data_IF_065695052974
#
_entry.id   IF_065695052974
#
_cell.length_a   1.000
_cell.length_b   1.000
_cell.length_c   1.000
_cell.angle_alpha   90.00
_cell.angle_beta   90.00
_cell.angle_gamma   90.00
#
_symmetry.space_group_name_H-M   'P 1'
#
loop_
_entity.id
_entity.type
_entity.pdbx_description
1 polymer ?
#
# COMPACT_ATOMS: atom_id res chain seq x y z
N UNK A 1 -2.56 -0.50 -21.15
CA UNK A 1 -3.62 0.02 -20.01
C UNK A 1 -2.74 0.54 -18.58
N UNK A 2 -2.11 -0.47 -18.03
CA UNK A 2 -1.50 -0.29 -16.53
C UNK A 2 -0.16 -0.09 -17.36
N UNK A 3 0.31 -0.48 -17.76
CA UNK A 3 2.25 0.10 -18.45
C UNK A 3 1.79 1.27 -19.69
N UNK A 4 0.93 1.23 -20.29
CA UNK A 4 1.33 2.47 -21.43
C UNK A 4 0.23 3.70 -20.92
N UNK A 5 -0.28 3.35 -20.13
CA UNK A 5 -1.24 5.21 -19.77
C UNK A 5 -2.04 5.43 -20.59
N UNK A 6 -1.99 4.79 -21.72
CA UNK A 6 -2.99 5.19 -22.93
C UNK A 6 -4.45 5.55 -22.46
N UNK A 7 -4.84 6.99 -22.79
CA UNK A 7 -6.35 7.27 -22.24
C UNK A 7 -6.73 7.26 -20.89
N UNK A 8 -5.80 7.49 -20.07
CA UNK A 8 -5.76 7.73 -18.44
C UNK A 8 -6.83 8.92 -18.30
N UNK A 9 -7.94 9.12 -17.58
CA UNK A 9 -8.64 10.31 -17.07
C UNK A 9 -8.79 10.53 -15.82
N UNK A 10 -7.60 9.87 -15.40
CA UNK A 10 -6.89 10.16 -13.69
C UNK A 10 -6.20 9.55 -13.16
N UNK A 11 -5.39 11.09 -12.31
CA UNK A 11 -4.05 9.97 -11.83
C UNK A 11 -3.64 10.17 -10.01
N UNK A 12 -3.56 9.30 -9.74
CA UNK A 12 -3.58 9.06 -8.06
C UNK A 12 -2.03 10.03 -7.40
N UNK A 13 -2.22 10.96 -7.17
CA UNK A 13 -1.21 11.53 -6.58
C UNK A 13 -1.33 11.46 -4.65
N UNK A 14 -0.01 11.86 -4.43
CA UNK A 14 0.00 11.55 -2.51
C UNK A 14 0.70 12.80 -2.50
N UNK A 15 0.33 13.03 -1.37
CA UNK A 15 0.24 14.21 -0.31
C UNK A 15 0.97 14.27 0.73
N UNK A 16 1.81 14.52 1.22
CA UNK A 16 2.15 14.83 2.79
C UNK A 16 2.22 16.25 3.06
N UNK A 17 1.11 15.99 4.51
CA UNK A 17 1.22 17.34 5.59
C UNK A 17 2.28 17.87 5.23
N UNK A 18 3.90 18.28 5.08
CA UNK A 18 4.68 18.69 5.05
C UNK A 18 5.04 19.50 4.46
N UNK A 19 3.94 20.03 3.25
CA UNK A 19 4.17 21.02 2.35
C UNK A 19 2.54 22.09 1.85
N UNK A 20 2.85 22.94 3.41
CA UNK A 20 1.87 23.77 3.28
C UNK A 20 1.99 25.15 2.27
N UNK A 21 2.81 24.58 0.84
CA UNK A 21 2.74 25.83 0.36
C UNK A 21 2.44 25.21 -1.21
N UNK A 22 1.29 26.44 -1.23
CA UNK A 22 0.65 26.27 -2.62
C UNK A 22 1.52 26.67 -3.89
N UNK A 23 1.97 25.68 -4.47
CA UNK A 23 2.78 25.45 -6.33
C UNK A 23 1.66 25.32 -6.72
N UNK A 24 0.81 26.21 -7.78
CA UNK A 24 0.33 26.16 -8.55
C UNK A 24 1.52 25.68 -9.93
N UNK A 25 2.28 25.26 -9.84
CA UNK A 25 2.86 25.03 -11.64
C UNK A 25 3.37 23.47 -11.71
N UNK A 26 3.34 23.73 -12.99
CA UNK A 26 3.93 22.16 -13.38
C UNK A 26 5.17 22.76 -14.38
N UNK A 27 5.95 21.66 -15.16
CA UNK A 27 6.29 20.34 -15.16
C UNK A 27 7.96 20.12 -14.92
N UNK A 28 7.86 18.59 -14.63
CA UNK A 28 9.48 18.41 -15.24
C UNK A 28 10.84 18.59 -14.98
N UNK A 29 11.72 17.61 -14.09
CA UNK A 29 13.14 17.55 -13.82
C UNK A 29 13.03 16.08 -13.13
N UNK A 30 13.66 15.26 -13.15
CA UNK A 30 14.13 13.97 -12.50
C UNK A 30 15.71 14.56 -12.07
N UNK A 31 15.51 14.25 -10.99
CA UNK A 31 16.90 14.69 -10.01
C UNK A 31 17.17 16.13 -10.02
N UNK A 32 16.91 16.29 -8.44
CA UNK A 32 17.30 17.89 -8.29
C UNK A 32 17.63 17.96 -6.86
N UNK A 33 19.04 18.37 -6.98
CA UNK A 33 19.53 19.08 -5.02
C UNK A 33 18.60 19.66 -4.63
N UNK A 34 18.37 20.98 -5.61
CA UNK A 34 16.94 21.71 -5.67
C UNK A 34 15.68 21.28 -4.95
N UNK A 35 15.53 20.81 -3.84
CA UNK A 35 13.73 20.83 -3.21
C UNK A 35 13.04 20.70 -4.18
N UNK A 36 12.84 19.76 -5.78
CA UNK A 36 11.96 19.62 -6.29
C UNK A 36 11.79 18.01 -6.41
N UNK A 37 11.17 17.63 -5.07
CA UNK A 37 11.14 15.63 -5.07
C UNK A 37 9.68 15.43 -6.01
N UNK A 38 9.90 14.71 -6.92
CA UNK A 38 8.75 14.31 -7.96
C UNK A 38 7.71 13.81 -7.16
N UNK A 39 6.22 14.37 -7.23
CA UNK A 39 5.32 14.07 -6.79
C UNK A 39 4.71 12.60 -7.26
N UNK A 40 5.07 11.63 -6.96
CA UNK A 40 4.48 10.40 -7.36
C UNK A 40 2.90 10.46 -8.20
N UNK A 41 3.12 10.55 -9.13
CA UNK A 41 1.70 10.68 -10.08
C UNK A 41 1.54 8.88 -10.94
N UNK A 42 0.90 8.57 -10.76
CA UNK A 42 0.12 7.02 -11.37
C UNK A 42 -0.69 7.35 -12.02
N UNK A 43 -0.65 7.37 -13.29
CA UNK A 43 -1.98 7.23 -14.77
C UNK A 43 -3.10 6.25 -14.37
N UNK A 44 -4.13 6.29 -14.75
CA UNK A 44 -5.32 5.56 -14.15
C UNK A 44 -6.71 5.75 -14.48
N UNK A 45 -7.20 4.99 -14.74
CA UNK A 45 -8.83 5.20 -15.18
C UNK A 45 -9.46 5.08 -14.10
N UNK A 46 -10.75 6.02 -14.28
CA UNK A 46 -11.95 6.33 -13.49
C UNK A 46 -12.73 5.09 -13.36
N UNK A 47 -13.03 4.59 -14.83
CA UNK A 47 -14.01 3.51 -14.81
C UNK A 47 -13.74 2.25 -14.30
N UNK A 48 -12.04 1.95 -14.22
CA UNK A 48 -11.68 0.59 -13.43
C UNK A 48 -11.62 0.84 -12.08
N UNK A 49 -10.87 1.73 -11.54
CA UNK A 49 -11.03 2.02 -10.01
C UNK A 49 -12.45 2.07 -9.53
N UNK A 50 -13.35 2.72 -10.35
CA UNK A 50 -14.77 2.93 -9.84
C UNK A 50 -15.29 1.49 -10.01
N UNK A 51 -14.87 0.35 -10.59
CA UNK A 51 -15.47 -0.60 -11.08
C UNK A 51 -15.11 -1.59 -9.86
N UNK A 52 -13.72 -1.47 -9.28
CA UNK A 52 -12.83 -2.58 -8.67
C UNK A 52 -12.43 -1.84 -7.25
N UNK A 53 -13.59 -0.82 -6.71
CA UNK A 53 -13.02 0.09 -5.38
C UNK A 53 -14.43 0.94 -5.35
N UNK A 54 -15.58 0.51 -4.38
CA UNK A 54 -16.52 1.39 -3.77
C UNK A 54 -16.15 2.84 -3.63
N UNK A 55 -15.06 2.76 -2.50
CA UNK A 55 -14.78 3.65 -1.94
C UNK A 55 -14.18 4.64 -3.22
N UNK A 56 -13.61 4.23 -4.30
CA UNK A 56 -12.74 5.14 -5.20
C UNK A 56 -14.25 5.64 -6.08
N UNK A 57 -15.20 4.73 -6.22
CA UNK A 57 -16.43 5.27 -7.45
C UNK A 57 -17.42 6.29 -6.58
N UNK A 58 -16.65 5.96 -5.25
CA UNK A 58 -17.93 6.74 -4.23
C UNK A 58 -17.19 8.57 -4.40
N UNK A 59 -15.81 8.56 -4.23
CA UNK A 59 -15.09 9.67 -4.55
C UNK A 59 -15.49 10.30 -5.57
N UNK A 60 -15.59 9.56 -6.97
CA UNK A 60 -15.30 10.49 -7.62
C UNK A 60 -16.72 10.67 -8.27
N UNK A 61 -17.94 10.09 -8.00
CA UNK A 61 -18.99 9.84 -8.38
C UNK A 61 -19.55 11.66 -7.66
N UNK A 62 -18.98 11.84 -6.14
CA UNK A 62 -19.11 13.04 -5.28
C UNK A 62 -18.42 14.42 -6.21
N UNK A 63 -17.56 14.32 -7.19
CA UNK A 63 -16.92 14.74 -7.55
C UNK A 63 -17.70 15.57 -9.20
N UNK A 64 -18.42 14.57 -9.86
CA UNK A 64 -18.85 14.90 -10.75
C UNK A 64 -20.54 15.42 -10.43
N UNK A 65 -20.73 15.30 -9.26
CA UNK A 65 -22.01 16.08 -8.96
C UNK A 65 -21.88 17.48 -8.57
N UNK A 66 -20.58 17.78 -8.40
CA UNK A 66 -19.93 19.19 -7.99
C UNK A 66 -19.81 20.00 -8.81
N UNK A 67 -20.06 19.37 -9.82
CA UNK A 67 -19.57 19.73 -11.36
C UNK A 67 -18.03 20.40 -11.54
N UNK A 68 -16.97 20.08 -10.75
CA UNK A 68 -15.77 20.49 -11.27
C UNK A 68 -15.73 19.38 -11.99
N UNK A 69 -15.76 18.23 -13.02
CA UNK A 69 -15.96 17.52 -13.42
C UNK A 69 -15.96 18.27 -15.05
N UNK A 70 -16.97 19.13 -14.98
CA UNK A 70 -17.50 19.69 -16.93
C UNK A 70 -16.45 20.89 -17.44
N UNK A 71 -15.55 21.47 -16.24
CA UNK A 71 -14.11 21.97 -17.10
C UNK A 71 -13.11 21.05 -16.95
N UNK A 72 -12.54 19.76 -16.38
CA UNK A 72 -12.09 19.16 -16.72
C UNK A 72 -11.99 18.42 -17.73
N UNK A 73 -13.16 18.07 -18.11
CA UNK A 73 -13.65 17.39 -19.51
C UNK A 73 -13.24 18.08 -20.99
N UNK A 74 -13.73 19.29 -20.54
CA UNK A 74 -14.07 20.09 -21.51
C UNK A 74 -12.26 20.39 -22.27
N UNK A 75 -11.38 20.63 -21.33
CA UNK A 75 -10.18 20.70 -21.01
C UNK A 75 -9.25 19.59 -21.38
N UNK A 76 -9.53 18.33 -21.40
CA UNK A 76 -9.09 16.99 -21.68
C UNK A 76 -7.61 16.86 -20.05
N UNK A 77 -7.54 17.91 -19.34
CA UNK A 77 -6.85 17.30 -17.70
C UNK A 77 -8.02 16.47 -17.13
N UNK A 78 -6.66 15.21 -16.87
CA UNK A 78 -7.05 14.08 -16.32
C UNK A 78 -7.38 14.67 -14.57
N UNK A 79 -8.37 13.98 -13.86
CA UNK A 79 -9.31 13.69 -13.19
C UNK A 79 -7.73 13.74 -11.81
N UNK A 80 -7.38 14.33 -10.76
CA UNK A 80 -6.21 14.23 -9.94
C UNK A 80 -7.16 13.65 -8.56
N UNK A 81 -7.03 12.34 -8.06
CA UNK A 81 -7.22 11.27 -7.08
C UNK A 81 -6.13 11.82 -6.28
N UNK A 82 -6.16 12.77 -5.06
CA UNK A 82 -5.18 13.36 -4.04
C UNK A 82 -5.53 12.12 -2.93
N UNK A 83 -4.53 11.37 -2.37
CA UNK A 83 -4.34 9.98 -1.15
C UNK A 83 -3.33 11.38 -0.22
N UNK A 84 -3.77 11.07 0.69
CA UNK A 84 -2.78 11.83 1.94
C UNK A 84 -1.87 10.71 2.11
N UNK A 85 -0.46 10.76 2.00
CA UNK A 85 0.70 9.69 2.93
C UNK A 85 0.39 9.23 4.24
N UNK A 86 -0.18 9.86 5.12
CA UNK A 86 -0.23 9.53 6.19
C UNK A 86 -1.26 8.42 6.44
N UNK A 87 -1.98 8.56 5.69
CA UNK A 87 -3.00 7.20 5.85
C UNK A 87 -2.14 6.29 4.85
N UNK A 88 -2.14 6.40 3.50
CA UNK A 88 -1.73 5.85 2.30
C UNK A 88 -0.73 5.98 2.17
N UNK A 89 0.94 5.61 2.50
CA UNK A 89 1.85 5.44 2.34
C UNK A 89 1.89 5.24 0.93
N UNK A 90 3.06 6.18 0.10
CA UNK A 90 3.02 6.43 -1.18
C UNK A 90 3.83 5.22 -1.87
N UNK A 91 4.37 4.51 -1.19
CA UNK A 91 5.58 3.01 -1.24
C UNK A 91 4.46 2.03 -1.61
N UNK A 92 2.99 2.16 -1.60
CA UNK A 92 2.21 0.96 -1.47
C UNK A 92 1.35 1.48 -2.62
N UNK A 93 1.56 2.44 -3.46
CA UNK A 93 0.72 2.82 -4.54
C UNK A 93 0.82 2.19 -5.68
N UNK A 94 1.84 1.27 -6.41
CA UNK A 94 2.31 0.46 -7.30
C UNK A 94 1.69 -0.79 -7.19
N UNK A 95 1.77 -1.34 -6.18
CA UNK A 95 0.95 -2.72 -5.53
C UNK A 95 -0.51 -2.76 -5.56
N UNK A 96 -0.86 -1.15 -5.07
CA UNK A 96 -2.35 -1.03 -4.95
C UNK A 96 -3.06 -0.97 -7.06
N UNK A 97 -2.00 -0.49 -7.54
CA UNK A 97 -2.69 -0.24 -8.76
C UNK A 97 -2.33 -1.27 -9.55
N UNK A 98 -1.43 -2.04 -9.38
CA UNK A 98 -0.76 -3.32 -10.13
C UNK A 98 -1.85 -4.10 -9.63
N UNK A 99 -2.70 -4.48 -8.59
CA UNK A 99 -3.55 -5.13 -7.82
C UNK A 99 -4.89 -4.83 -8.57
N UNK A 100 -5.55 -3.29 -8.67
CA UNK A 100 -7.12 -3.01 -9.38
C UNK A 100 -6.80 -3.32 -11.21
N UNK A 101 -5.91 -3.83 -11.64
CA UNK A 101 -5.48 -4.13 -13.16
C UNK A 101 -5.76 -5.44 -13.17
N UNK A 102 -5.02 -6.11 -12.76
CA UNK A 102 -4.48 -7.24 -12.87
C UNK A 102 -4.46 -8.10 -11.70
N UNK A 103 -5.72 -8.01 -11.03
CA UNK A 103 -6.04 -9.13 -9.76
C UNK A 103 -5.20 -9.89 -8.60
N UNK A 104 -3.87 -9.27 -8.78
CA UNK A 104 -2.91 -10.43 -7.82
C UNK A 104 -1.91 -8.99 -7.06
N UNK A 105 -1.67 -9.43 -6.10
CA UNK A 105 -0.81 -8.63 -5.03
C UNK A 105 0.79 -9.36 -5.23
N UNK A 106 1.39 -8.05 -5.66
CA UNK A 106 2.37 -8.44 -5.21
C UNK A 106 3.31 -7.63 -4.75
N UNK A 107 3.77 -7.88 -3.70
CA UNK A 107 4.88 -6.69 -2.84
C UNK A 107 6.19 -6.54 -3.36
N UNK A 108 6.47 -6.86 -4.48
CA UNK A 108 7.78 -6.71 -5.02
C UNK A 108 7.72 -5.17 -5.51
N UNK A 109 6.46 -4.93 -6.06
CA UNK A 109 5.80 -3.79 -6.14
C UNK A 109 6.40 -2.33 -5.10
N UNK A 110 6.17 -3.03 -4.08
CA UNK A 110 6.73 -1.79 -2.73
C UNK A 110 7.58 -1.02 -2.61
N UNK A 111 7.76 0.25 -3.18
CA UNK A 111 8.88 0.75 -3.06
C UNK A 111 9.50 0.94 -1.87
N UNK A 112 10.15 -0.03 -1.47
CA UNK A 112 11.26 -0.48 -0.77
C UNK A 112 12.58 1.50 -1.07
N UNK A 113 12.46 2.45 -0.72
CA UNK A 113 13.15 3.14 -1.16
C UNK A 113 14.68 3.10 -2.26
N UNK A 114 15.26 3.41 -2.28
CA UNK A 114 16.74 3.61 -3.70
C UNK A 114 17.72 2.84 -2.59
N UNK A 115 18.53 1.64 -2.78
CA UNK A 115 18.82 0.84 -3.96
C UNK A 115 18.01 -0.38 -4.28
N UNK A 116 17.14 -0.37 -5.11
CA UNK A 116 16.55 -1.76 -5.83
C UNK A 116 18.23 -2.48 -5.92
N UNK A 117 18.62 -3.53 -5.02
CA UNK A 117 19.38 -3.99 -5.50
C UNK A 117 19.56 -5.22 -4.56
N UNK A 118 19.56 -6.64 -4.97
CA UNK A 118 19.92 -8.00 -4.31
C UNK A 118 20.75 -8.09 -4.16
N UNK A 119 21.63 -7.43 -2.90
CA UNK A 119 22.52 -7.34 -2.27
C UNK A 119 22.58 -7.26 -0.83
N UNK A 120 22.65 -8.22 0.24
CA UNK A 120 23.07 -9.14 1.33
C UNK A 120 23.94 -7.82 1.67
N UNK A 121 24.05 -7.08 2.71
CA UNK A 121 25.11 -5.42 2.95
C UNK A 121 25.20 -4.35 2.27
N UNK A 122 23.80 -3.85 1.95
CA UNK A 122 23.89 -2.85 1.21
C UNK A 122 23.30 -1.16 2.66
N UNK A 123 24.37 -0.41 2.60
CA UNK A 123 24.27 1.01 3.34
C UNK A 123 22.99 1.44 3.41
N UNK A 124 22.09 1.13 3.29
CA UNK A 124 20.92 1.74 3.49
C UNK A 124 20.13 0.96 4.59
N UNK A 125 20.39 0.13 5.03
CA UNK A 125 20.31 -0.49 6.42
C UNK A 125 20.37 0.25 7.37
N UNK A 126 22.16 0.63 7.60
CA UNK A 126 22.55 1.25 8.44
C UNK A 126 22.19 3.14 8.22
N UNK A 127 21.82 3.43 7.04
CA UNK A 127 21.38 5.27 6.76
C UNK A 127 19.69 4.85 7.27
N UNK A 128 18.63 3.83 7.33
CA UNK A 128 17.48 3.87 8.15
C UNK A 128 17.73 4.19 9.27
N UNK A 129 18.92 3.31 9.96
CA UNK A 129 18.66 3.15 11.48
C UNK A 129 19.23 4.78 11.88
N UNK A 130 20.08 5.53 11.08
CA UNK A 130 21.32 7.07 11.72
C UNK A 130 20.12 7.91 11.32
N UNK A 131 19.40 7.72 10.29
CA UNK A 131 18.26 8.82 10.01
C UNK A 131 16.75 9.35 10.36
N UNK A 132 16.84 7.99 10.45
CA UNK A 132 14.89 7.60 11.09
C UNK A 132 14.61 6.65 11.64
N UNK A 133 15.48 5.99 12.95
CA UNK A 133 15.64 5.00 13.41
C UNK A 133 14.39 3.82 13.40
N UNK A 134 13.60 3.95 12.28
CA UNK A 134 12.88 3.46 12.10
C UNK A 134 13.50 1.44 11.16
N UNK A 135 13.29 0.40 12.22
CA UNK A 135 13.55 -0.54 11.42
C UNK A 135 12.66 -1.25 9.96
N UNK A 136 13.06 -1.20 8.87
CA UNK A 136 12.24 -1.36 7.63
C UNK A 136 11.23 -2.49 7.84
N UNK A 137 10.10 -2.85 7.41
CA UNK A 137 9.14 -3.56 7.71
C UNK A 137 9.57 -4.60 6.86
N UNK A 138 8.68 -5.67 7.71
CA UNK A 138 9.61 -6.83 7.03
C UNK A 138 8.28 -7.33 6.17
N UNK A 139 8.60 -7.98 5.30
CA UNK A 139 7.59 -8.47 4.23
C UNK A 139 5.88 -8.96 4.65
N UNK A 140 5.82 -9.69 5.91
CA UNK A 140 4.78 -9.54 6.92
C UNK A 140 3.78 -8.89 7.53
N UNK A 141 4.82 -7.98 7.45
CA UNK A 141 4.64 -6.51 8.15
C UNK A 141 3.86 -5.48 7.44
N UNK A 142 4.39 -5.41 6.35
CA UNK A 142 4.55 -4.77 4.65
C UNK A 142 2.77 -6.18 4.45
N UNK A 143 2.42 -7.20 4.59
CA UNK A 143 1.51 -7.51 4.24
C UNK A 143 0.22 -6.95 4.94
N UNK A 144 0.83 -7.10 6.36
CA UNK A 144 -0.38 -6.34 7.28
C UNK A 144 -0.79 -4.96 6.89
N UNK A 145 0.08 -4.03 6.76
CA UNK A 145 -0.10 -2.82 6.56
C UNK A 145 -1.07 -2.62 5.04
N UNK A 146 -1.01 -3.21 4.10
CA UNK A 146 -1.22 -3.43 3.15
C UNK A 146 -3.06 -3.95 2.86
N UNK A 147 -3.08 -4.96 3.82
CA UNK A 147 -4.28 -5.72 4.35
C UNK A 147 -5.48 -4.71 4.47
N UNK A 148 -4.64 -3.06 5.56
CA UNK A 148 -5.16 -2.39 6.52
C UNK A 148 -5.83 -1.32 5.18
N UNK A 149 -4.82 -1.12 3.99
CA UNK A 149 -4.96 -0.50 2.73
C UNK A 149 -6.24 -0.78 2.25
N UNK A 150 -6.38 -2.07 1.93
CA UNK A 150 -6.82 -2.58 1.06
C UNK A 150 -8.42 -2.87 1.22
N UNK A 151 -8.47 -2.95 2.70
CA UNK A 151 -9.94 -2.44 3.35
C UNK A 151 -10.45 -1.57 3.92
N UNK A 152 -9.35 -0.26 3.92
CA UNK A 152 -9.73 1.07 4.11
C UNK A 152 -10.13 1.55 2.33
N UNK A 153 -9.93 0.90 1.40
CA UNK A 153 -9.96 1.47 0.09
C UNK A 153 -11.50 0.38 -0.68
N UNK A 154 -11.92 -0.70 0.26
CA UNK A 154 -12.31 -1.84 -0.09
C UNK A 154 -11.83 -2.27 -1.69
N UNK A 155 -11.35 -2.75 -1.34
CA UNK A 155 -10.53 -3.52 -2.68
C UNK A 155 -9.96 -4.89 -1.85
N UNK A 156 -11.34 -5.59 -2.28
CA UNK A 156 -11.27 -7.37 -1.51
C UNK A 156 -10.06 -8.15 -2.22
N UNK A 157 -10.14 -7.68 -3.72
CA UNK A 157 -8.35 -8.31 -4.02
C UNK A 157 -7.21 -8.51 -3.40
N UNK A 158 -7.17 -6.71 -3.12
CA UNK A 158 -5.91 -7.03 -1.73
C UNK A 158 -5.83 -7.48 -0.44
N UNK A 159 -7.20 -6.89 -0.17
CA UNK A 159 -7.53 -8.31 1.36
C UNK A 159 -6.96 -9.30 0.94
N UNK A 160 -7.44 -10.12 0.18
CA UNK A 160 -7.52 -11.58 0.31
C UNK A 160 -6.37 -12.02 -0.30
N UNK A 161 -5.63 -11.22 -1.19
CA UNK A 161 -4.32 -11.49 -1.48
C UNK A 161 -3.65 -11.11 -0.69
N UNK A 162 -3.29 -10.19 0.61
CA UNK A 162 -2.49 -10.21 1.61
C UNK A 162 -2.73 -10.74 2.90
N UNK A 163 -4.22 -11.77 2.69
CA UNK A 163 -4.20 -12.81 3.78
C UNK A 163 -3.64 -13.56 3.13
N UNK A 164 -3.51 -14.74 1.90
CA UNK A 164 -3.23 -15.44 1.35
C UNK A 164 -1.25 -15.08 2.10
N UNK A 165 -0.59 -14.23 2.03
CA UNK A 165 0.96 -13.64 1.47
C UNK A 165 0.73 -13.94 3.32
N UNK A 166 -0.13 -13.37 4.29
CA UNK A 166 0.28 -13.38 5.64
C UNK A 166 0.43 -14.83 5.74
N UNK A 167 -0.38 -15.64 5.66
CA UNK A 167 -0.49 -17.13 5.43
C UNK A 167 0.97 -17.89 5.36
N UNK A 168 1.52 -17.27 4.37
CA UNK A 168 2.49 -17.65 3.64
C UNK A 168 3.47 -17.47 4.64
N UNK A 169 3.67 -16.70 5.24
CA UNK A 169 5.01 -16.14 6.05
C UNK A 169 4.36 -16.65 7.51
N UNK A 170 3.51 -17.87 7.55
CA UNK A 170 2.88 -18.08 9.07
C UNK A 170 3.94 -18.85 9.42
N UNK A 171 5.18 -18.62 10.35
CA UNK A 171 6.07 -19.73 10.79
C UNK A 171 5.61 -19.82 12.74
N UNK A 172 6.07 -20.34 13.17
CA UNK A 172 6.17 -20.98 14.86
C UNK A 172 6.35 -19.41 15.42
N UNK A 173 7.82 -18.65 14.72
CA UNK A 173 8.29 -17.48 14.90
C UNK A 173 7.13 -16.46 14.72
N UNK A 174 6.69 -16.42 13.72
CA UNK A 174 5.63 -15.39 13.27
C UNK A 174 4.49 -15.13 14.20
N UNK A 175 4.18 -16.05 14.61
CA UNK A 175 2.71 -16.38 15.36
C UNK A 175 2.03 -15.49 16.14
N UNK A 176 2.75 -15.22 17.15
CA UNK A 176 2.45 -14.35 18.38
C UNK A 176 2.29 -13.05 17.93
N UNK A 177 2.74 -12.51 16.86
CA UNK A 177 2.81 -11.49 15.93
C UNK A 177 1.40 -11.24 15.01
N UNK A 178 0.97 -12.43 14.62
CA UNK A 178 -0.19 -12.90 13.81
C UNK A 178 -0.82 -12.81 14.62
N UNK A 179 -0.84 -13.74 15.25
CA UNK A 179 -2.26 -13.63 16.46
C UNK A 179 -2.71 -12.04 17.51
N UNK A 180 -1.84 -11.74 17.54
CA UNK A 180 -1.83 -9.86 18.32
C UNK A 180 -2.36 -9.09 16.94
N UNK A 181 -2.35 -9.05 16.11
CA UNK A 181 -2.57 -8.36 14.68
C UNK A 181 -3.92 -8.70 14.47
N UNK A 182 -3.95 -10.11 14.02
CA UNK A 182 -5.61 -10.72 13.70
C UNK A 182 -6.84 -10.67 14.82
N UNK A 183 -6.15 -10.54 15.50
CA UNK A 183 -7.18 -9.92 17.03
C UNK A 183 -7.31 -8.76 17.28
N UNK A 184 -6.96 -7.68 16.48
CA UNK A 184 -7.28 -5.84 16.43
C UNK A 184 -8.97 -6.12 15.60
N UNK A 185 -9.00 -4.81 16.13
CA UNK A 185 -10.55 -4.45 14.73
C UNK A 185 -10.28 -4.25 13.04
N UNK A 186 -8.77 -3.96 13.31
CA UNK A 186 -8.01 -3.76 11.69
C UNK A 186 -7.32 -5.01 11.04
N UNK A 187 -7.62 -5.66 12.06
CA UNK A 187 -6.86 -7.28 11.94
C UNK A 187 -7.87 -8.03 10.88
N UNK A 188 -7.44 -8.84 10.44
CA UNK A 188 -7.54 -10.30 9.75
C UNK A 188 -8.56 -10.92 10.70
N UNK A 189 -10.06 -11.58 10.94
CA UNK A 189 -10.55 -12.08 11.33
C UNK A 189 -10.65 -13.64 10.94
N UNK A 190 -9.80 -13.69 9.80
CA UNK A 190 -9.98 -14.83 8.85
C UNK A 190 -8.54 -15.48 9.17
N UNK A 191 -7.63 -14.90 9.14
CA UNK A 191 -6.23 -15.18 9.33
C UNK A 191 -5.88 -15.29 10.76
N UNK A 192 -6.85 -14.58 11.86
CA UNK A 192 -6.71 -14.83 13.10
C UNK A 192 -7.19 -16.34 13.49
N UNK A 193 -8.06 -16.73 12.81
CA UNK A 193 -8.60 -18.34 13.19
C UNK A 193 -7.44 -19.09 12.69
N UNK A 194 -7.16 -19.15 11.08
CA UNK A 194 -6.30 -19.48 10.73
C UNK A 194 -4.71 -19.61 11.73
N UNK A 195 -4.15 -18.80 12.45
CA UNK A 195 -3.36 -18.54 13.11
C UNK A 195 -3.39 -19.19 14.27
N UNK A 196 -4.98 -19.31 15.21
CA UNK A 196 -5.14 -20.01 15.68
C UNK A 196 -5.47 -21.34 15.50
N UNK A 197 -5.95 -22.36 14.45
CA UNK A 197 -5.14 -23.26 14.06
C UNK A 197 -4.06 -24.22 13.61
N UNK A 198 -3.06 -23.36 13.41
CA UNK A 198 -1.92 -23.16 13.46
C UNK A 198 -1.14 -23.71 14.61
N UNK A 199 -1.82 -22.92 15.86
CA UNK A 199 -1.19 -22.94 16.91
C UNK A 199 -1.90 -24.59 17.89
N UNK A 200 -3.02 -24.68 17.53
CA UNK A 200 -3.46 -26.18 17.27
C UNK A 200 -2.66 -27.34 17.10
N UNK A 201 -2.17 -27.25 16.13
CA UNK A 201 -1.93 -28.30 15.07
C UNK A 201 -0.35 -28.59 15.47
N UNK A 202 0.42 -27.17 15.42
CA UNK A 202 1.66 -27.18 15.86
C UNK A 202 2.05 -27.06 17.77
N UNK A 203 1.05 -27.35 18.59
CA UNK A 203 1.68 -26.63 19.68
C UNK A 203 2.42 -27.41 20.55
N UNK A 204 2.99 -28.93 20.10
CA UNK A 204 3.92 -29.52 20.89
C UNK A 204 5.50 -28.68 20.51
N UNK A 205 5.37 -28.42 19.41
CA UNK A 205 6.62 -27.41 18.87
C UNK A 205 6.64 -26.64 19.84
N UNK A 206 6.07 -25.54 19.48
CA UNK A 206 5.35 -24.36 20.05
C UNK A 206 5.98 -24.47 21.50
N UNK A 207 5.33 -25.59 22.14
CA UNK A 207 5.08 -25.48 24.14
C UNK A 207 6.55 -26.17 24.23
N UNK A 208 7.55 -26.46 23.23
CA UNK A 208 9.02 -26.35 23.42
C UNK A 208 9.73 -25.26 22.99
N UNK A 209 9.50 -24.67 23.01
CA UNK A 209 10.02 -22.91 22.12
C UNK A 209 10.05 -21.88 23.13
N UNK A 210 10.89 -20.92 23.35
CA UNK A 210 10.79 -19.61 23.48
C UNK A 210 9.60 -19.13 23.40
N UNK A 211 8.77 -19.34 21.76
CA UNK A 211 7.44 -18.39 21.84
C UNK A 211 6.28 -18.86 22.31
N UNK A 212 5.92 -19.91 23.27
CA UNK A 212 5.49 -19.83 24.10
C UNK A 212 4.87 -19.17 25.29
N UNK A 213 5.69 -18.32 25.80
CA UNK A 213 5.75 -17.24 26.54
C UNK A 213 5.51 -15.89 25.93
N UNK A 214 5.36 -15.84 24.37
CA UNK A 214 4.70 -14.58 24.14
C UNK A 214 3.81 -14.72 23.46
N UNK A 215 2.58 -15.86 23.40
CA UNK A 215 1.11 -15.84 23.27
C UNK A 215 0.20 -15.82 24.49
#
# INVERSE_FOLDING_TARGET
LLETGDYADAALVFTSDSSGHSDYHRPDSASSEYGFRPKLELPCHKAILSARSPFFRNLIQRRTRSGEDHTERALHIPTRIVLDESVIPKRYARVLLHAVYLDTVDLSLILRGSGCGTSAGSLGEVEALTHTGRVRPSPLEEAMELYQIGRFLELDIVSQGCEDVILEWLTIESLPGVLRWGSQPHGSAWVHRQAKHFLREEFTQIAQSSVLHQL
#
